data_IF_283192329229
#
_entry.id   IF_283192329229
#
_cell.length_a   1.000
_cell.length_b   1.000
_cell.length_c   1.000
_cell.angle_alpha   90.00
_cell.angle_beta   90.00
_cell.angle_gamma   90.00
#
_symmetry.space_group_name_H-M   'P 1'
#
loop_
_entity.id
_entity.type
_entity.pdbx_description
1 polymer ?
#
# COMPACT_ATOMS: atom_id res chain seq x y z
N UNK A 1 -1.01 -10.29 5.98
CA UNK A 1 -2.20 -10.51 6.89
C UNK A 1 -3.56 -11.04 6.59
N UNK A 2 -3.78 -12.06 6.18
CA UNK A 2 -5.03 -12.46 5.41
C UNK A 2 -6.56 -11.98 6.19
N UNK A 3 -7.01 -11.37 5.60
CA UNK A 3 -8.00 -10.79 6.21
C UNK A 3 -9.31 -11.29 5.75
N UNK A 4 -10.67 -11.73 6.63
CA UNK A 4 -11.56 -12.13 6.10
C UNK A 4 -12.24 -10.86 5.12
N UNK A 5 -13.03 -11.57 3.82
CA UNK A 5 -14.09 -10.48 3.09
C UNK A 5 -15.27 -10.42 4.09
N UNK A 6 -15.59 -9.44 4.65
CA UNK A 6 -16.80 -9.07 5.06
C UNK A 6 -17.80 -9.38 4.24
N UNK A 7 -17.52 -9.06 2.59
CA UNK A 7 -18.67 -9.03 2.03
C UNK A 7 -19.01 -10.72 1.21
N UNK A 8 -18.38 -10.94 0.98
CA UNK A 8 -18.24 -12.97 0.32
C UNK A 8 -18.25 -13.36 2.43
N UNK A 9 -18.37 -13.22 3.58
CA UNK A 9 -19.02 -13.52 4.55
C UNK A 9 -20.19 -13.27 4.91
N UNK A 10 -20.71 -11.80 4.85
CA UNK A 10 -21.74 -11.66 5.03
C UNK A 10 -23.68 -12.52 4.02
N UNK A 11 -22.71 -13.34 2.53
CA UNK A 11 -23.81 -13.53 1.80
C UNK A 11 -23.33 -14.99 2.01
N UNK A 12 -22.34 -15.94 2.54
CA UNK A 12 -22.39 -17.15 2.92
C UNK A 12 -22.87 -17.52 4.04
N UNK A 13 -22.58 -16.63 5.39
CA UNK A 13 -23.11 -17.08 6.55
C UNK A 13 -24.64 -17.69 6.83
N UNK A 14 -25.38 -18.27 5.87
CA UNK A 14 -26.36 -18.86 5.98
C UNK A 14 -26.59 -20.24 5.13
N UNK A 15 -24.98 -20.71 4.58
CA UNK A 15 -24.57 -21.52 3.65
C UNK A 15 -24.53 -22.73 4.64
N UNK A 16 -25.84 -23.58 4.32
CA UNK A 16 -25.56 -25.00 4.96
C UNK A 16 -24.91 -25.99 4.41
N UNK A 17 -23.59 -25.85 3.52
CA UNK A 17 -22.39 -26.18 3.42
C UNK A 17 -21.28 -26.32 4.36
N UNK A 18 -21.41 -25.26 5.14
CA UNK A 18 -20.92 -24.28 5.86
C UNK A 18 -20.02 -23.01 5.36
N UNK A 19 -19.12 -22.68 6.44
CA UNK A 19 -18.62 -21.04 5.96
C UNK A 19 -17.51 -21.22 4.58
N UNK A 20 -17.94 -20.44 3.96
CA UNK A 20 -16.61 -20.47 2.34
C UNK A 20 -15.72 -19.40 3.05
N UNK A 21 -14.65 -19.68 3.38
CA UNK A 21 -13.70 -18.70 3.83
C UNK A 21 -13.10 -18.80 2.75
N UNK A 22 -13.27 -17.21 2.15
CA UNK A 22 -12.12 -17.13 0.63
C UNK A 22 -10.82 -15.59 1.63
N UNK A 23 -9.83 -16.12 1.72
CA UNK A 23 -8.64 -15.71 1.75
C UNK A 23 -8.22 -14.45 1.09
N UNK A 24 -8.52 -13.35 0.92
CA UNK A 24 -8.42 -12.08 0.23
C UNK A 24 -6.77 -11.50 0.49
N UNK A 25 -5.99 -11.76 -0.79
CA UNK A 25 -4.81 -11.33 -0.58
C UNK A 25 -4.65 -9.74 -0.75
N UNK A 26 -5.04 -8.89 0.52
CA UNK A 26 -4.79 -7.53 0.04
C UNK A 26 -3.41 -7.32 -0.26
N UNK A 27 -3.00 -7.37 -1.47
CA UNK A 27 -1.22 -7.01 -1.71
C UNK A 27 -1.46 -5.70 -1.23
N UNK A 28 -0.15 -5.49 -0.61
CA UNK A 28 0.72 -4.22 0.01
C UNK A 28 0.81 -3.53 -1.29
N UNK A 29 0.19 -2.52 -1.47
CA UNK A 29 0.62 -1.60 -2.48
C UNK A 29 2.04 -1.06 -2.01
N UNK A 30 2.86 -1.43 -2.71
CA UNK A 30 4.26 -1.26 -2.01
C UNK A 30 4.86 0.46 -1.60
N UNK A 31 4.72 0.71 -0.86
CA UNK A 31 4.66 2.37 -0.59
C UNK A 31 6.25 2.62 -0.78
N UNK A 32 6.73 2.39 -2.02
CA UNK A 32 8.31 2.35 -2.50
C UNK A 32 8.34 2.76 -4.02
N UNK A 33 9.42 3.05 -4.46
CA UNK A 33 9.75 3.34 -5.84
C UNK A 33 9.35 1.61 -6.89
N UNK A 34 8.13 1.89 -7.89
CA UNK A 34 7.89 1.07 -9.09
C UNK A 34 9.23 0.15 -9.26
N UNK A 35 9.33 -1.22 -8.60
CA UNK A 35 9.94 -2.06 -9.15
C UNK A 35 9.88 -3.05 -10.44
N UNK A 36 10.80 -3.25 -11.34
CA UNK A 36 10.81 -4.25 -12.17
C UNK A 36 10.42 -5.59 -11.83
N UNK A 37 10.68 -6.56 -12.88
CA UNK A 37 10.30 -8.03 -11.63
C UNK A 37 11.71 -8.72 -11.75
N UNK A 38 12.94 -8.13 -12.41
CA UNK A 38 14.13 -7.96 -11.41
C UNK A 38 14.20 -7.45 -10.08
N UNK A 39 13.68 -6.46 -9.56
CA UNK A 39 13.56 -5.44 -8.18
C UNK A 39 14.41 -4.30 -9.07
N UNK A 40 14.89 -3.71 -9.68
CA UNK A 40 15.31 -2.76 -10.23
C UNK A 40 14.45 -1.16 -10.15
N UNK A 41 15.07 -0.51 -9.91
CA UNK A 41 14.12 0.67 -9.59
C UNK A 41 14.53 1.84 -10.84
N UNK A 42 13.22 1.97 -11.25
CA UNK A 42 13.11 2.83 -12.37
C UNK A 42 14.14 4.14 -12.35
N UNK A 43 15.03 4.80 -13.54
CA UNK A 43 15.59 6.42 -12.76
C UNK A 43 14.52 7.29 -12.28
N UNK A 44 13.62 7.10 -13.44
CA UNK A 44 11.95 8.02 -13.32
C UNK A 44 11.42 7.67 -12.12
N UNK A 45 11.39 6.53 -11.26
CA UNK A 45 10.44 6.42 -10.32
C UNK A 45 11.65 6.66 -8.99
N UNK A 46 13.20 7.00 -9.01
CA UNK A 46 14.03 6.81 -8.17
C UNK A 46 13.92 8.83 -7.84
N UNK A 47 13.52 9.59 -9.26
CA UNK A 47 13.85 10.55 -9.44
C UNK A 47 12.11 11.19 -9.16
N UNK A 48 11.38 10.94 -8.94
CA UNK A 48 10.43 11.61 -8.83
C UNK A 48 9.87 11.48 -6.82
N UNK A 49 10.73 9.86 -6.69
CA UNK A 49 10.96 9.48 -4.91
C UNK A 49 11.78 10.97 -4.19
N UNK A 50 12.81 10.94 -4.93
CA UNK A 50 13.92 11.88 -4.55
C UNK A 50 13.20 13.47 -4.63
N UNK A 51 12.56 13.81 -5.16
CA UNK A 51 11.35 15.22 -5.29
C UNK A 51 10.35 14.97 -4.06
N UNK A 52 10.04 14.31 -4.20
CA UNK A 52 8.95 13.88 -3.13
C UNK A 52 9.71 14.23 -1.77
N UNK A 53 10.71 13.25 -1.82
CA UNK A 53 11.72 13.60 0.00
C UNK A 53 12.27 15.45 -0.10
N UNK A 54 12.35 15.46 -1.03
CA UNK A 54 12.90 17.22 -1.01
C UNK A 54 12.24 18.32 -0.74
N UNK A 55 10.62 17.94 -1.20
CA UNK A 55 9.68 18.77 -0.88
C UNK A 55 9.59 18.34 0.93
N UNK A 56 8.91 17.65 0.93
CA UNK A 56 8.80 16.93 2.53
C UNK A 56 9.89 17.50 3.58
N UNK A 57 11.27 17.31 3.46
CA UNK A 57 12.33 17.95 4.04
C UNK A 57 12.15 19.64 4.02
N UNK A 58 11.56 20.18 3.11
CA UNK A 58 11.31 21.72 3.08
C UNK A 58 10.22 22.13 3.82
N UNK A 59 9.03 21.18 3.44
CA UNK A 59 7.99 21.92 4.86
C UNK A 59 8.12 21.46 5.92
N UNK A 60 9.05 20.52 6.55
CA UNK A 60 9.65 20.58 8.12
C UNK A 60 11.05 21.43 8.14
N UNK A 61 11.64 21.95 7.36
CA UNK A 61 12.34 22.96 7.82
C UNK A 61 11.88 24.15 7.57
N UNK A 62 10.34 24.81 7.26
CA UNK A 62 9.69 26.07 7.44
C UNK A 62 9.31 25.68 8.69
N UNK A 63 8.79 24.27 9.00
CA UNK A 63 7.93 24.35 10.42
C UNK A 63 8.89 24.88 11.42
N UNK A 64 10.24 24.80 11.36
CA UNK A 64 11.86 25.11 12.38
C UNK A 64 11.56 26.24 12.51
N UNK A 65 11.86 26.95 11.07
CA UNK A 65 11.84 28.62 11.30
C UNK A 65 10.92 28.91 11.27
N UNK A 66 9.55 28.85 11.26
CA UNK A 66 8.35 29.43 11.37
C UNK A 66 7.96 29.46 12.65
N UNK A 67 8.48 29.00 13.78
CA UNK A 67 7.90 28.54 14.88
C UNK A 67 9.17 29.60 15.95
#
# INVERSE_FOLDING_TARGET
>A
MLKLDAATYLITQDNSAGPIIQFVDDGFEPHGPVTDADGNVSTASAVAYLVAYAILAGVIGYFFLAI
#
